data_IF_877335960287
#
_entry.id   IF_877335960287
#
_cell.length_a   1.000
_cell.length_b   1.000
_cell.length_c   1.000
_cell.angle_alpha   90.00
_cell.angle_beta   90.00
_cell.angle_gamma   90.00
#
_symmetry.space_group_name_H-M   'P 1'
#
loop_
_entity.id
_entity.type
_entity.pdbx_description
1 polymer ?
#
# COMPACT_ATOMS: atom_id res chain seq x y z
N UNK A 1 25.47 -21.09 31.69
CA UNK A 1 26.00 -19.77 30.47
C UNK A 1 25.77 -20.82 29.47
N UNK A 2 24.34 -21.11 28.03
CA UNK A 2 24.18 -21.61 27.15
C UNK A 2 24.51 -20.16 26.50
N UNK A 3 25.27 -20.57 25.77
CA UNK A 3 25.86 -19.93 24.48
C UNK A 3 24.77 -19.55 23.07
N UNK A 4 24.29 -18.45 23.04
CA UNK A 4 23.45 -17.99 21.84
C UNK A 4 23.71 -18.49 20.56
N UNK A 5 23.31 -19.49 20.24
CA UNK A 5 23.08 -20.27 18.58
C UNK A 5 22.16 -19.25 17.78
N UNK A 6 22.08 -18.21 17.61
CA UNK A 6 21.29 -17.30 17.03
C UNK A 6 21.74 -17.13 15.87
N UNK A 7 22.85 -18.06 14.77
CA UNK A 7 23.57 -17.77 13.32
C UNK A 7 23.69 -19.16 13.28
N UNK A 8 22.02 -19.42 12.33
CA UNK A 8 22.14 -20.23 11.42
C UNK A 8 20.31 -20.17 10.83
N UNK A 9 20.36 -18.89 10.03
CA UNK A 9 19.07 -18.71 9.82
C UNK A 9 18.73 -19.00 8.15
N UNK A 10 18.40 -20.13 7.35
CA UNK A 10 17.73 -19.62 5.76
C UNK A 10 16.96 -18.46 5.58
N UNK A 11 16.92 -18.41 4.81
CA UNK A 11 16.08 -17.23 4.29
C UNK A 11 14.64 -17.12 4.38
N UNK A 12 14.67 -18.66 3.79
CA UNK A 12 12.93 -18.70 4.38
C UNK A 12 12.56 -18.54 5.64
N UNK A 13 13.45 -19.00 6.59
CA UNK A 13 12.87 -18.60 8.20
C UNK A 13 12.86 -17.22 8.39
N UNK A 14 13.69 -16.23 8.32
CA UNK A 14 13.75 -14.99 8.15
C UNK A 14 12.22 -14.62 7.57
N UNK A 15 11.57 -15.06 6.95
CA UNK A 15 10.81 -14.27 5.66
C UNK A 15 9.29 -15.07 6.71
N UNK A 16 9.55 -16.02 7.28
CA UNK A 16 8.07 -16.90 8.00
C UNK A 16 7.98 -16.18 9.35
N UNK A 17 9.29 -15.83 9.92
CA UNK A 17 9.37 -15.06 11.03
C UNK A 17 8.51 -13.82 10.66
N UNK A 18 8.96 -12.81 9.66
CA UNK A 18 8.34 -12.00 9.44
C UNK A 18 6.96 -11.74 9.46
N UNK A 19 6.49 -12.75 8.61
CA UNK A 19 5.17 -13.37 8.07
C UNK A 19 4.64 -13.14 9.48
N UNK A 20 4.81 -14.13 10.17
CA UNK A 20 4.38 -14.47 11.32
C UNK A 20 3.81 -13.02 12.23
N UNK A 21 5.19 -12.54 12.37
CA UNK A 21 5.03 -10.93 12.91
C UNK A 21 4.20 -9.95 12.51
N UNK A 22 3.68 -10.26 11.21
CA UNK A 22 2.93 -9.04 10.39
C UNK A 22 1.62 -9.43 10.92
N UNK A 23 1.40 -11.02 11.06
CA UNK A 23 0.46 -10.80 11.39
C UNK A 23 -0.64 -11.39 12.68
N UNK A 24 0.35 -11.43 13.57
CA UNK A 24 0.16 -11.11 15.00
C UNK A 24 0.00 -9.77 14.78
N UNK A 25 0.18 -8.46 14.57
CA UNK A 25 -0.02 -7.20 14.57
C UNK A 25 -1.00 -6.82 13.60
N UNK A 26 -1.59 -8.21 13.29
CA UNK A 26 -3.43 -7.39 12.28
C UNK A 26 -3.02 -6.84 10.95
N UNK A 27 -2.00 -6.34 10.33
CA UNK A 27 -1.44 -6.12 9.33
C UNK A 27 -2.92 -6.66 8.43
N UNK A 28 -3.14 -5.53 7.10
CA UNK A 28 -4.39 -6.36 6.10
C UNK A 28 -2.98 -7.43 5.22
N UNK A 29 -3.74 -8.30 4.26
CA UNK A 29 -3.42 -9.10 3.88
C UNK A 29 -2.98 -8.24 2.25
N UNK A 30 -3.02 -7.54 1.71
CA UNK A 30 -2.57 -6.75 0.90
C UNK A 30 -1.19 -5.98 1.13
N UNK A 31 -0.83 -5.04 2.70
CA UNK A 31 0.20 -5.06 3.32
C UNK A 31 1.19 -5.86 3.78
N UNK A 32 0.85 -6.98 4.20
CA UNK A 32 1.46 -8.17 4.24
C UNK A 32 2.34 -8.18 2.90
N UNK A 33 1.43 -8.70 1.99
CA UNK A 33 1.99 -8.99 0.64
C UNK A 33 3.41 -8.21 0.54
N UNK A 34 2.67 -6.79 0.23
CA UNK A 34 3.98 -5.99 -0.15
C UNK A 34 5.12 -5.70 0.59
N UNK A 35 5.11 -5.90 2.13
CA UNK A 35 5.91 -5.54 3.09
C UNK A 35 6.97 -7.02 2.62
N UNK A 36 6.50 -8.84 2.35
CA UNK A 36 6.77 -9.44 1.67
C UNK A 36 7.65 -9.30 0.83
N UNK A 37 6.76 -8.60 -0.44
CA UNK A 37 7.64 -8.59 -1.70
C UNK A 37 9.31 -7.67 -1.50
N UNK A 38 8.67 -6.29 -0.77
CA UNK A 38 10.01 -5.27 -0.60
C UNK A 38 10.80 -6.23 0.03
N UNK A 39 10.72 -7.04 1.05
CA UNK A 39 11.89 -7.44 1.71
C UNK A 39 12.35 -9.04 1.27
N UNK A 40 11.78 -9.68 0.36
CA UNK A 40 12.32 -10.10 -0.59
C UNK A 40 13.74 -10.11 -1.37
N UNK A 41 13.07 -8.81 -2.13
CA UNK A 41 13.85 -7.96 -2.87
C UNK A 41 15.51 -7.37 -2.23
N UNK A 42 14.80 -6.91 -1.09
CA UNK A 42 16.01 -6.96 -0.21
C UNK A 42 17.53 -8.03 -0.05
N UNK A 43 16.85 -9.11 0.48
CA UNK A 43 17.28 -9.84 0.77
C UNK A 43 18.01 -10.86 -0.69
N UNK A 44 17.33 -10.69 -1.41
CA UNK A 44 18.15 -10.58 -2.80
C UNK A 44 19.54 -9.84 -3.44
N UNK A 45 19.18 -8.46 -3.38
CA UNK A 45 20.12 -7.80 -2.96
C UNK A 45 21.37 -8.10 -2.53
N UNK A 46 21.01 -8.28 -0.93
CA UNK A 46 22.12 -8.62 0.16
C UNK A 46 23.19 -9.87 -0.05
N UNK A 47 22.01 -10.91 -0.59
CA UNK A 47 22.79 -12.53 -1.38
C UNK A 47 24.04 -12.17 -2.46
N UNK A 48 23.52 -11.05 -3.39
CA UNK A 48 24.21 -10.96 -4.45
C UNK A 48 25.74 -10.43 -4.07
N UNK A 49 25.32 -8.73 -3.20
CA UNK A 49 26.81 -7.97 -2.66
C UNK A 49 27.70 -9.13 -1.89
N UNK A 50 27.64 -9.93 -1.39
CA UNK A 50 28.27 -11.41 -0.55
C UNK A 50 28.77 -10.42 0.38
N UNK A 51 28.15 -9.42 1.50
CA UNK A 51 28.32 -9.10 2.56
C UNK A 51 28.33 -10.33 3.68
N UNK A 52 29.19 -10.32 4.68
CA UNK A 52 28.90 -11.12 5.52
C UNK A 52 27.85 -10.40 6.92
N UNK A 53 28.12 -8.96 6.58
CA UNK A 53 27.19 -8.34 7.82
C UNK A 53 26.66 -7.63 7.17
N UNK A 54 25.28 -6.80 7.38
CA UNK A 54 24.92 -5.67 6.76
C UNK A 54 24.76 -4.38 7.76
N UNK A 55 25.43 -3.62 6.94
CA UNK A 55 26.19 -2.57 7.63
C UNK A 55 25.25 -1.48 7.36
N UNK A 56 24.63 0.24 7.95
CA UNK A 56 24.51 1.27 7.56
C UNK A 56 24.52 1.70 6.01
N UNK A 57 25.75 1.67 5.37
CA UNK A 57 26.70 1.53 4.23
C UNK A 57 25.70 0.87 2.94
N UNK A 58 25.87 -0.44 3.51
CA UNK A 58 24.66 -1.26 2.78
C UNK A 58 23.54 -1.28 2.02
N UNK A 59 22.76 -0.47 3.36
CA UNK A 59 21.35 -0.43 3.28
C UNK A 59 21.49 1.21 2.25
N UNK A 60 22.36 2.02 3.06
CA UNK A 60 22.23 3.09 1.39
C UNK A 60 22.72 3.27 0.79
N UNK A 61 23.39 2.06 -0.28
CA UNK A 61 23.62 1.84 -1.32
C UNK A 61 22.52 0.82 -2.07
N UNK A 62 22.07 0.19 -1.08
CA UNK A 62 20.16 -0.87 -1.17
C UNK A 62 19.51 0.10 -1.69
N UNK A 63 19.41 1.43 -0.89
CA UNK A 63 18.02 2.47 -1.40
C UNK A 63 19.07 3.22 -2.39
N UNK A 64 19.97 3.30 -2.75
CA UNK A 64 20.67 4.23 -4.01
C UNK A 64 20.54 3.48 -5.20
N UNK A 65 20.15 2.10 -5.36
CA UNK A 65 20.23 0.50 -6.15
C UNK A 65 18.73 1.00 -6.49
N UNK A 66 17.79 1.28 -5.32
CA UNK A 66 16.32 1.13 -5.77
C UNK A 66 15.99 2.59 -6.37
N UNK A 67 16.45 4.00 -6.22
CA UNK A 67 16.17 5.38 -6.78
C UNK A 67 17.21 4.78 -8.45
N UNK A 68 17.80 4.53 -8.08
CA UNK A 68 18.76 4.45 -9.76
C UNK A 68 18.31 3.66 -10.73
N UNK A 69 18.33 2.10 -10.32
CA UNK A 69 17.85 1.22 -11.43
C UNK A 69 17.04 0.95 -11.29
N UNK A 70 15.89 0.58 -10.48
CA UNK A 70 14.74 0.91 -10.29
C UNK A 70 13.45 1.30 -10.46
N UNK A 71 13.84 2.79 -10.24
CA UNK A 71 13.14 3.93 -9.86
C UNK A 71 11.42 4.19 -9.42
N UNK A 72 12.47 3.60 -8.39
CA UNK A 72 11.19 3.66 -7.49
C UNK A 72 10.08 4.80 -7.01
N UNK A 73 9.23 4.55 -7.44
CA UNK A 73 8.13 5.78 -6.55
C UNK A 73 8.10 6.31 -5.43
N UNK A 74 7.79 7.63 -5.05
CA UNK A 74 7.66 7.83 -3.35
C UNK A 74 7.14 7.14 -2.61
N UNK A 75 5.83 6.59 -3.05
CA UNK A 75 5.12 5.18 -2.04
C UNK A 75 5.73 4.33 -1.78
N UNK A 76 6.64 3.81 -2.99
CA UNK A 76 7.27 2.24 -3.10
C UNK A 76 8.58 2.63 -2.24
N UNK A 77 9.52 3.53 -2.61
CA UNK A 77 10.42 3.53 -1.71
C UNK A 77 10.22 3.96 -0.11
N UNK A 78 8.90 4.75 0.37
CA UNK A 78 8.57 4.50 1.86
C UNK A 78 8.32 3.33 2.63
N UNK A 79 7.29 2.59 1.12
CA UNK A 79 6.79 0.96 1.45
C UNK A 79 8.24 0.18 2.55
N UNK A 80 9.34 0.21 1.10
CA UNK A 80 10.77 -0.26 1.25
C UNK A 80 11.49 -0.31 2.62
N UNK A 81 11.50 1.11 2.99
CA UNK A 81 12.22 1.66 4.05
C UNK A 81 11.29 1.08 5.55
N UNK A 82 9.63 1.36 5.33
CA UNK A 82 9.38 0.81 6.42
C UNK A 82 9.62 -0.89 6.80
N UNK A 83 9.11 -1.60 5.44
CA UNK A 83 9.67 -2.98 5.70
C UNK A 83 10.94 -3.45 6.09
N UNK A 84 12.14 -2.92 5.38
CA UNK A 84 13.50 -3.06 6.32
C UNK A 84 13.14 -2.35 8.01
N UNK A 85 12.49 -1.52 8.10
CA UNK A 85 12.79 -1.27 9.52
C UNK A 85 12.31 -1.83 10.54
N UNK A 86 10.66 -2.28 9.90
CA UNK A 86 10.47 -3.55 10.50
C UNK A 86 10.93 -5.07 10.92
N UNK A 87 11.88 -5.09 9.68
CA UNK A 87 12.84 -6.45 10.03
C UNK A 87 13.14 -6.09 11.11
N UNK A 88 14.22 -4.86 11.35
CA UNK A 88 15.20 -4.77 12.42
C UNK A 88 14.65 -4.81 13.88
N UNK A 89 13.73 -3.99 13.52
CA UNK A 89 12.82 -3.51 14.97
C UNK A 89 11.86 -5.35 15.61
N UNK A 90 11.68 -5.84 14.98
CA UNK A 90 10.65 -7.25 15.14
C UNK A 90 10.96 -8.29 15.00
N UNK A 91 11.97 -8.52 13.73
CA UNK A 91 12.50 -9.87 13.90
C UNK A 91 13.88 -9.75 13.82
N UNK A 92 14.91 -9.19 13.90
CA UNK A 92 16.22 -9.04 14.89
C UNK A 92 16.45 -8.42 16.05
N UNK A 93 15.42 -7.89 16.51
CA UNK A 93 15.35 -7.03 18.14
C UNK A 93 16.15 -6.21 18.36
N UNK A 94 16.41 -5.33 16.97
CA UNK A 94 18.20 -4.07 16.65
C UNK A 94 17.70 -3.06 16.69
N UNK A 95 17.94 -1.65 17.10
CA UNK A 95 17.81 -0.65 16.88
C UNK A 95 17.84 -0.49 15.31
N UNK A 96 16.88 0.70 14.79
CA UNK A 96 16.71 0.82 13.16
C UNK A 96 18.26 1.29 12.91
N UNK A 97 19.16 1.30 11.78
CA UNK A 97 19.78 1.25 11.33
C UNK A 97 19.88 3.20 10.72
N UNK A 98 21.12 3.66 11.22
CA UNK A 98 20.51 5.44 10.93
C UNK A 98 19.77 5.78 9.54
N UNK A 99 20.61 5.10 8.63
CA UNK A 99 20.54 4.74 7.18
C UNK A 99 18.98 5.17 6.93
N UNK A 100 18.25 4.27 7.39
CA UNK A 100 16.55 4.39 7.55
C UNK A 100 16.16 5.47 7.53
N UNK A 101 16.49 6.56 8.65
CA UNK A 101 16.10 7.80 9.19
C UNK A 101 16.06 8.81 8.04
N UNK A 102 15.42 8.28 6.37
CA UNK A 102 15.74 9.30 5.44
C UNK A 102 14.46 10.21 5.64
N UNK A 103 14.14 11.14 5.07
CA UNK A 103 13.25 12.06 5.11
C UNK A 103 12.97 12.46 3.40
N UNK A 104 12.09 11.38 2.80
CA UNK A 104 11.93 11.53 1.82
C UNK A 104 10.93 12.67 1.25
N UNK A 105 11.03 12.97 0.50
CA UNK A 105 10.45 14.50 -0.25
C UNK A 105 9.47 13.93 -1.30
N UNK A 106 7.79 14.29 -0.30
CA UNK A 106 6.57 14.05 -1.15
C UNK A 106 6.55 14.43 -2.58
N UNK A 107 6.68 14.03 -3.99
CA UNK A 107 5.88 14.80 -4.90
C UNK A 107 4.84 15.71 -4.79
N UNK A 108 4.65 16.85 -4.72
CA UNK A 108 3.52 17.34 -5.21
C UNK A 108 2.44 17.21 -6.26
N UNK A 109 1.42 16.67 -6.69
CA UNK A 109 0.50 16.31 -7.33
C UNK A 109 -0.67 17.00 -7.51
N UNK A 110 -0.92 18.17 -7.98
CA UNK A 110 -2.49 18.91 -8.48
C UNK A 110 -3.23 18.16 -8.40
N UNK A 111 -4.66 17.79 -7.32
CA UNK A 111 -5.26 17.06 -7.65
C UNK A 111 -6.50 17.53 -8.98
N UNK A 112 -6.44 15.99 -10.08
CA UNK A 112 -7.15 16.31 -11.17
C UNK A 112 -8.60 16.62 -10.76
N UNK A 113 -9.75 17.25 -11.00
CA UNK A 113 -10.64 17.69 -10.22
C UNK A 113 -11.41 17.04 -11.96
N UNK A 114 -12.15 15.83 -11.95
CA UNK A 114 -13.26 15.94 -13.31
C UNK A 114 -13.94 17.27 -13.47
N UNK A 115 -14.38 17.69 -14.60
CA UNK A 115 -15.42 18.66 -14.64
C UNK A 115 -16.61 17.52 -14.83
N UNK A 116 -18.01 18.68 -14.35
CA UNK A 116 -19.46 17.85 -14.38
C UNK A 116 -19.41 17.61 -15.78
N UNK A 117 -19.06 18.23 -17.06
CA UNK A 117 -19.19 17.69 -18.25
C UNK A 117 -18.42 16.35 -18.33
N UNK A 118 -17.48 16.53 -18.27
CA UNK A 118 -16.43 15.08 -18.37
C UNK A 118 -17.19 13.52 -17.46
N UNK A 119 -18.16 14.20 -16.66
CA UNK A 119 -18.57 13.09 -15.71
C UNK A 119 -20.10 12.46 -16.64
N UNK A 120 -21.01 13.43 -17.01
CA UNK A 120 -21.87 13.41 -18.14
C UNK A 120 -21.33 12.43 -18.95
N UNK A 121 -20.36 12.71 -19.91
CA UNK A 121 -19.90 11.85 -21.09
C UNK A 121 -19.78 10.36 -20.56
N UNK A 122 -19.14 10.16 -19.36
CA UNK A 122 -19.13 9.17 -18.86
C UNK A 122 -20.40 8.13 -18.48
N UNK A 123 -21.25 9.09 -17.75
CA UNK A 123 -22.40 8.23 -17.69
C UNK A 123 -23.32 7.48 -18.59
N UNK A 124 -22.90 8.51 -19.73
CA UNK A 124 -23.70 8.56 -20.74
C UNK A 124 -23.13 7.07 -22.08
N UNK A 125 -21.83 6.93 -21.78
CA UNK A 125 -21.40 5.67 -22.07
C UNK A 125 -21.57 4.36 -21.50
N UNK A 126 -21.80 4.77 -20.02
CA UNK A 126 -22.24 3.33 -19.54
C UNK A 126 -23.69 3.18 -19.53
N UNK A 127 -23.84 1.76 -20.26
CA UNK A 127 -25.33 1.39 -20.53
C UNK A 127 -26.00 0.32 -19.37
N UNK A 128 -24.81 -0.22 -18.40
CA UNK A 128 -25.22 -0.81 -17.59
C UNK A 128 -25.57 -0.35 -16.08
N UNK A 129 -27.04 -0.59 -16.17
CA UNK A 129 -27.61 0.38 -14.98
C UNK A 129 -26.74 0.12 -13.65
N UNK A 130 -26.53 -0.74 -13.33
CA UNK A 130 -25.46 -1.20 -12.27
C UNK A 130 -24.41 -0.47 -12.24
N UNK A 131 -23.64 -0.32 -13.18
CA UNK A 131 -22.10 0.51 -13.24
C UNK A 131 -22.59 2.11 -12.96
N UNK A 132 -23.98 2.36 -13.58
CA UNK A 132 -23.88 3.83 -13.87
C UNK A 132 -24.87 4.42 -12.26
N UNK A 133 -25.46 3.59 -11.37
CA UNK A 133 -25.75 3.92 -10.23
C UNK A 133 -24.53 4.20 -9.25
N UNK A 134 -23.66 3.54 -9.14
CA UNK A 134 -22.55 2.57 -8.75
C UNK A 134 -21.46 4.31 -9.08
N UNK A 135 -21.35 4.92 -10.13
CA UNK A 135 -20.54 5.79 -10.63
C UNK A 135 -21.24 7.49 -10.14
N UNK A 136 -22.55 7.05 -10.07
CA UNK A 136 -23.08 8.48 -9.66
C UNK A 136 -23.13 8.83 -7.86
N UNK A 137 -23.28 7.14 -7.16
CA UNK A 137 -23.65 7.24 -5.76
C UNK A 137 -21.73 7.71 -5.28
N UNK A 138 -21.04 7.27 -6.18
CA UNK A 138 -19.63 7.93 -5.50
C UNK A 138 -19.05 9.44 -6.02
N UNK A 139 -19.97 9.54 -6.94
CA UNK A 139 -19.59 11.23 -7.27
C UNK A 139 -20.41 11.80 -5.99
N UNK A 140 -22.06 11.58 -6.01
CA UNK A 140 -22.60 12.29 -5.47
C UNK A 140 -22.33 12.10 -3.39
N UNK A 141 -21.82 10.89 -3.00
CA UNK A 141 -21.74 10.59 -2.00
C UNK A 141 -19.59 10.63 -1.67
N UNK A 142 -19.29 10.76 -2.38
CA UNK A 142 -17.81 10.94 -2.12
C UNK A 142 -17.01 9.79 -1.71
N UNK A 143 -17.38 8.92 -1.71
CA UNK A 143 -17.37 7.34 -1.30
C UNK A 143 -15.85 6.77 -1.83
N UNK A 144 -15.35 6.46 -1.30
CA UNK A 144 -13.40 5.75 -1.79
C UNK A 144 -14.32 4.88 -1.67
N UNK A 145 -13.29 3.68 -3.17
CA UNK A 145 -13.34 2.43 -3.72
C UNK A 145 -12.24 1.84 -2.67
N UNK A 146 -12.75 1.00 -1.67
CA UNK A 146 -12.17 0.50 -0.71
C UNK A 146 -13.13 -0.92 -0.48
N UNK A 147 -12.87 -1.56 -1.44
CA UNK A 147 -13.18 -3.74 -1.11
C UNK A 147 -14.46 -3.66 -2.26
N UNK A 148 -14.62 -4.87 -1.47
CA UNK A 148 -15.94 -5.35 -2.01
C UNK A 148 -17.79 -5.52 -1.68
N UNK A 149 -17.38 -4.45 -0.43
CA UNK A 149 -18.70 -3.83 0.18
C UNK A 149 -19.54 -2.91 -1.03
N UNK A 150 -19.36 -2.95 -2.14
CA UNK A 150 -20.00 -1.84 -3.23
C UNK A 150 -21.54 -2.29 -3.28
N UNK A 151 -21.97 -3.59 -3.28
CA UNK A 151 -23.13 -4.53 -2.94
C UNK A 151 -23.78 -4.11 -2.13
N UNK A 152 -23.37 -4.24 -1.23
CA UNK A 152 -24.83 -4.15 0.14
C UNK A 152 -25.54 -2.48 -0.15
N UNK A 153 -24.65 -1.40 -0.39
CA UNK A 153 -24.90 0.22 -0.08
C UNK A 153 -25.34 0.74 -1.31
N UNK A 154 -25.01 -0.19 -2.53
CA UNK A 154 -26.28 -0.05 -3.44
C UNK A 154 -27.74 0.23 -3.15
N UNK A 155 -28.35 -0.97 -2.96
CA UNK A 155 -29.32 -1.64 -2.20
C UNK A 155 -29.89 -0.27 -1.60
N UNK A 156 -29.17 0.27 -0.61
CA UNK A 156 -29.77 1.02 0.34
C UNK A 156 -30.56 2.38 0.08
N UNK A 157 -29.26 2.75 -0.68
CA UNK A 157 -29.37 4.37 -1.54
C UNK A 157 -30.48 4.45 -3.10
N UNK A 158 -30.76 2.99 -3.42
CA UNK A 158 -31.44 2.80 -4.84
C UNK A 158 -32.89 2.87 -4.16
N UNK A 159 -33.56 2.30 -3.03
CA UNK A 159 -34.82 2.15 -2.59
C UNK A 159 -35.23 4.17 -2.27
N UNK A 160 -33.95 3.94 -1.70
CA UNK A 160 -34.61 5.77 -1.11
C UNK A 160 -34.48 6.62 -2.14
N UNK A 161 -33.90 5.87 -3.17
CA UNK A 161 -34.36 7.34 -4.57
C UNK A 161 -35.27 7.23 -5.50
N UNK A 162 -35.13 5.27 -5.44
CA UNK A 162 -36.24 5.50 -6.50
C UNK A 162 -37.81 5.66 -5.64
N UNK A 163 -38.04 5.76 -4.20
CA UNK A 163 -39.06 5.79 -3.19
C UNK A 163 -39.45 7.39 -3.34
N UNK A 164 -38.60 8.32 -3.81
CA UNK A 164 -38.84 9.92 -3.43
C UNK A 164 -38.52 10.34 -5.64
N UNK A 165 -40.01 9.80 -6.16
CA UNK A 165 -40.34 10.10 -7.33
C UNK A 165 -41.48 11.00 -6.62
N UNK A 166 -41.13 12.44 -6.10
CA UNK A 166 -41.51 13.42 -5.40
C UNK A 166 -40.64 14.50 -5.07
N UNK A 167 -39.71 15.15 -5.67
CA UNK A 167 -38.85 16.14 -5.54
C UNK A 167 -38.72 16.97 -6.46
N UNK A 168 -39.61 17.31 -7.22
CA UNK A 168 -39.23 18.99 -7.86
C UNK A 168 -38.50 19.87 -6.88
N UNK A 169 -37.77 20.61 -6.87
CA UNK A 169 -37.04 21.70 -6.49
C UNK A 169 -35.37 21.29 -5.78
N UNK A 170 -34.50 21.33 -6.60
CA UNK A 170 -33.56 22.29 -6.87
C UNK A 170 -32.88 22.17 -8.24
N UNK A 171 -32.94 23.20 -9.08
CA UNK A 171 -32.46 23.66 -9.66
C UNK A 171 -33.21 24.87 -10.48
N UNK A 172 -33.37 26.37 -10.09
CA UNK A 172 -33.51 27.45 -10.60
C UNK A 172 -32.55 27.98 -9.72
#
# INVERSE_FOLDING_TARGET
MKQSKIFYTKRQDIIDKFNKQLSIENYSNQTIKNYLSALKLFLDWIENSKAKKVTDNDIQNYLFYCEEHRKYAFSTMKQVIAAISFLYLKVFYKPVPKALEIKLRKPTHLPTVLSVKDINKILDVTKDLKHKTNLMLIYSGGLRLSGPLNAAYTLLCAVNIISHQSIEFFFI
#
